data_IF_118472713384
#
_entry.id   IF_118472713384
#
_cell.length_a   1.000
_cell.length_b   1.000
_cell.length_c   1.000
_cell.angle_alpha   90.00
_cell.angle_beta   90.00
_cell.angle_gamma   90.00
#
_symmetry.space_group_name_H-M   'P 1'
#
loop_
_entity.id
_entity.type
_entity.pdbx_description
1 polymer ?
#
# COMPACT_ATOMS: atom_id res chain seq x y z
N UNK A 1 -28.87 14.91 -28.19
CA UNK A 1 -28.18 14.66 -27.50
C UNK A 1 -26.95 16.13 -27.49
N UNK A 2 -27.13 16.67 -25.99
CA UNK A 2 -26.43 17.88 -25.90
C UNK A 2 -24.87 17.84 -25.92
N UNK A 3 -24.64 18.50 -27.11
CA UNK A 3 -23.18 18.51 -27.49
C UNK A 3 -22.26 19.28 -26.64
N UNK A 4 -21.59 18.65 -25.46
CA UNK A 4 -20.83 18.71 -24.41
C UNK A 4 -19.94 19.92 -24.83
N UNK A 5 -19.28 20.88 -24.15
CA UNK A 5 -19.18 21.94 -24.58
C UNK A 5 -17.45 21.35 -24.48
N UNK A 6 -16.82 22.18 -25.35
CA UNK A 6 -15.12 21.47 -25.68
C UNK A 6 -14.53 21.43 -23.87
N UNK A 7 -14.53 22.25 -23.12
CA UNK A 7 -14.38 22.52 -21.38
C UNK A 7 -14.35 21.47 -20.91
N UNK A 8 -16.11 20.99 -21.50
CA UNK A 8 -16.20 19.69 -20.22
C UNK A 8 -15.75 18.41 -20.79
N UNK A 9 -15.64 18.15 -22.22
CA UNK A 9 -14.26 17.11 -22.47
C UNK A 9 -13.09 17.24 -21.95
N UNK A 10 -12.60 18.28 -22.21
CA UNK A 10 -10.96 18.22 -21.67
C UNK A 10 -11.03 17.98 -20.12
N UNK A 11 -12.22 18.34 -19.12
CA UNK A 11 -11.93 17.95 -18.25
C UNK A 11 -12.44 16.55 -17.53
N UNK A 12 -13.71 16.10 -18.45
CA UNK A 12 -14.11 14.36 -18.16
C UNK A 12 -13.04 13.65 -18.78
N UNK A 13 -11.57 13.79 -19.58
CA UNK A 13 -10.29 13.31 -19.99
C UNK A 13 -9.84 13.43 -18.99
N UNK A 14 -9.35 14.49 -18.53
CA UNK A 14 -8.23 14.57 -17.35
C UNK A 14 -8.77 13.51 -16.23
N UNK A 15 -9.91 13.73 -15.76
CA UNK A 15 -10.78 12.91 -14.39
C UNK A 15 -10.71 11.49 -15.04
N UNK A 16 -11.16 10.64 -16.01
CA UNK A 16 -11.02 9.63 -16.91
C UNK A 16 -9.33 8.88 -16.43
N UNK A 17 -8.38 9.52 -17.16
CA UNK A 17 -7.23 9.11 -17.13
C UNK A 17 -6.73 9.17 -15.69
N UNK A 18 -6.90 10.02 -14.62
CA UNK A 18 -6.29 10.08 -13.56
C UNK A 18 -7.23 9.31 -12.43
N UNK A 19 -8.62 8.75 -12.99
CA UNK A 19 -9.03 7.42 -12.22
C UNK A 19 -8.55 6.25 -12.41
N UNK A 20 -8.28 6.04 -13.80
CA UNK A 20 -7.24 4.98 -14.25
C UNK A 20 -6.20 4.67 -13.63
N UNK A 21 -5.00 5.83 -13.28
CA UNK A 21 -3.76 6.21 -12.47
C UNK A 21 -3.70 5.74 -11.60
N UNK A 22 -4.65 6.18 -10.83
CA UNK A 22 -5.28 6.07 -9.18
C UNK A 22 -5.74 4.56 -8.92
N UNK A 23 -6.43 3.84 -9.91
CA UNK A 23 -6.93 2.57 -9.47
C UNK A 23 -5.38 1.74 -10.11
N UNK A 24 -4.92 1.95 -10.75
CA UNK A 24 -3.42 1.23 -10.57
C UNK A 24 -2.53 1.38 -9.62
N UNK A 25 -2.12 2.23 -9.23
CA UNK A 25 -1.46 3.04 -8.69
C UNK A 25 -1.78 2.32 -6.59
N UNK A 26 -3.22 2.55 -7.06
CA UNK A 26 -3.52 2.02 -5.22
C UNK A 26 -3.60 -0.11 -5.16
N UNK A 27 -3.70 -0.41 -6.39
CA UNK A 27 -3.81 -1.68 -6.26
C UNK A 27 -2.12 -1.96 -6.32
N UNK A 28 -1.59 -1.63 -6.86
CA UNK A 28 0.04 -1.97 -6.77
C UNK A 28 0.38 -1.83 -5.44
N UNK A 29 0.10 -0.44 -5.09
CA UNK A 29 0.42 0.25 -3.44
C UNK A 29 0.13 -0.96 -2.45
N UNK A 30 -1.74 -1.87 -2.87
CA UNK A 30 -1.46 -2.93 -1.71
C UNK A 30 -1.26 -3.70 -1.85
N UNK A 31 -0.92 -4.37 -3.33
CA UNK A 31 -0.36 -5.91 -3.09
C UNK A 31 1.52 -5.54 -2.76
N UNK A 32 2.00 -4.55 -3.09
CA UNK A 32 2.80 -4.21 -2.76
C UNK A 32 3.61 -4.68 -1.64
N UNK A 33 3.03 -3.64 -0.43
CA UNK A 33 3.11 -3.23 0.68
C UNK A 33 2.52 -4.54 1.62
N UNK A 34 1.51 -5.18 1.35
CA UNK A 34 1.69 -6.37 2.33
C UNK A 34 2.26 -7.62 2.05
N UNK A 35 3.13 -7.70 0.67
CA UNK A 35 3.79 -8.75 0.67
C UNK A 35 5.28 -8.46 1.30
N UNK A 36 5.60 -6.60 1.33
CA UNK A 36 6.65 -6.95 2.16
C UNK A 36 6.59 -6.49 3.80
N UNK A 37 5.29 -6.60 4.21
CA UNK A 37 5.22 -6.12 5.96
C UNK A 37 4.92 -7.94 5.97
N UNK A 38 4.36 -8.60 5.31
CA UNK A 38 4.41 -10.34 5.52
C UNK A 38 5.97 -10.99 6.01
N UNK A 39 6.17 -10.55 4.36
CA UNK A 39 8.04 -10.41 4.35
C UNK A 39 9.29 -10.60 6.15
N UNK A 40 8.75 -8.84 6.28
CA UNK A 40 9.34 -8.40 6.86
C UNK A 40 8.58 -9.06 8.82
N UNK A 41 7.75 -9.38 8.31
CA UNK A 41 7.27 -10.70 9.85
C UNK A 41 7.95 -11.74 10.17
N UNK A 42 7.96 -12.07 8.81
CA UNK A 42 8.49 -13.21 8.95
C UNK A 42 10.08 -13.52 8.91
N UNK A 43 10.89 -11.91 8.67
CA UNK A 43 12.06 -12.06 9.23
C UNK A 43 12.21 -11.91 10.53
N UNK A 44 11.25 -11.24 11.02
CA UNK A 44 11.54 -10.68 13.36
C UNK A 44 11.61 -11.90 13.25
N UNK A 45 9.93 -12.88 13.05
CA UNK A 45 9.81 -13.99 13.85
C UNK A 45 11.07 -14.79 13.52
N UNK A 46 11.88 -15.12 12.44
CA UNK A 46 13.05 -15.97 12.57
C UNK A 46 14.53 -15.03 13.43
N UNK A 47 14.20 -13.47 13.34
CA UNK A 47 14.95 -13.21 14.21
C UNK A 47 15.47 -13.39 15.34
N UNK A 48 13.82 -13.37 15.73
CA UNK A 48 13.43 -13.87 17.33
C UNK A 48 13.70 -15.57 17.36
N UNK A 49 13.55 -16.42 16.92
CA UNK A 49 13.85 -17.31 16.86
C UNK A 49 15.52 -17.79 17.00
N UNK A 50 16.03 -17.20 16.09
CA UNK A 50 17.57 -17.11 15.97
C UNK A 50 18.67 -16.70 17.61
N UNK A 51 17.66 -15.80 18.19
CA UNK A 51 18.19 -14.97 19.28
C UNK A 51 17.80 -15.53 20.48
N UNK A 52 16.52 -16.85 20.83
CA UNK A 52 16.01 -17.61 21.46
C UNK A 52 17.57 -18.71 21.34
N UNK A 53 17.17 -19.48 20.47
CA UNK A 53 17.84 -20.60 20.19
C UNK A 53 19.29 -20.10 20.56
N UNK A 54 20.11 -19.37 20.29
CA UNK A 54 21.43 -19.31 20.52
C UNK A 54 21.21 -18.92 22.26
N UNK A 55 21.09 -18.12 22.97
CA UNK A 55 20.39 -18.13 24.30
C UNK A 55 19.87 -19.47 25.12
N UNK A 56 19.64 -20.29 24.61
CA UNK A 56 18.72 -20.94 24.90
C UNK A 56 19.08 -22.41 25.21
N UNK A 57 19.58 -22.40 24.63
CA UNK A 57 20.49 -23.97 23.95
C UNK A 57 21.94 -24.22 25.15
N UNK A 58 22.31 -23.97 25.58
CA UNK A 58 23.24 -23.99 27.07
C UNK A 58 22.17 -24.33 28.05
N UNK A 59 21.33 -23.60 28.46
CA UNK A 59 20.12 -23.78 29.13
C UNK A 59 19.27 -25.05 29.47
N UNK A 60 18.85 -25.41 28.09
CA UNK A 60 18.41 -26.80 27.87
C UNK A 60 19.00 -27.77 28.53
N UNK A 61 20.77 -27.77 28.16
CA UNK A 61 21.24 -28.53 28.31
C UNK A 61 21.77 -28.82 29.89
N UNK A 62 21.91 -28.05 30.81
CA UNK A 62 21.90 -27.66 31.93
C UNK A 62 20.71 -27.86 32.44
N UNK A 63 19.29 -28.22 31.82
CA UNK A 63 17.83 -27.87 32.45
C UNK A 63 17.69 -26.83 33.45
N UNK A 64 18.27 -25.93 33.09
CA UNK A 64 18.19 -24.44 33.74
C UNK A 64 16.56 -23.91 33.54
N UNK A 65 15.64 -24.47 33.72
CA UNK A 65 14.45 -24.03 33.04
C UNK A 65 14.03 -22.68 34.13
N UNK A 66 14.41 -22.04 34.79
CA UNK A 66 14.02 -20.48 35.52
C UNK A 66 14.93 -19.64 34.38
N UNK A 67 15.97 -19.50 34.08
CA UNK A 67 16.96 -18.95 33.30
C UNK A 67 15.74 -19.32 31.69
N UNK A 68 15.32 -20.16 31.33
CA UNK A 68 14.66 -20.30 30.14
C UNK A 68 13.44 -19.80 30.30
N UNK A 69 12.48 -19.47 31.02
CA UNK A 69 11.06 -18.58 31.41
C UNK A 69 11.75 -17.13 31.31
N UNK A 70 12.65 -16.83 32.14
CA UNK A 70 13.35 -15.65 32.05
C UNK A 70 13.37 -14.91 30.73
N UNK A 71 14.31 -15.89 29.72
CA UNK A 71 15.13 -15.34 28.55
C UNK A 71 13.35 -15.23 27.89
N UNK A 72 12.45 -16.47 27.55
CA UNK A 72 11.07 -16.35 26.58
C UNK A 72 9.92 -15.15 27.43
N UNK A 73 10.09 -14.94 28.90
CA UNK A 73 9.27 -13.92 29.19
C UNK A 73 9.83 -12.15 28.55
N UNK A 74 10.65 -12.10 28.41
CA UNK A 74 11.70 -10.94 27.78
C UNK A 74 11.77 -10.70 26.84
N UNK A 75 11.76 -11.60 25.86
CA UNK A 75 11.56 -11.76 24.40
C UNK A 75 9.59 -11.50 23.85
N UNK A 76 8.73 -11.85 25.42
CA UNK A 76 7.57 -11.90 25.08
C UNK A 76 6.86 -10.57 25.21
N UNK A 77 8.09 -9.97 25.97
CA UNK A 77 7.27 -8.28 25.84
C UNK A 77 7.18 -7.44 24.72
N UNK A 78 7.70 -7.70 23.65
CA UNK A 78 7.13 -7.11 22.73
C UNK A 78 6.07 -7.72 22.19
N UNK A 79 4.80 -6.26 22.36
CA UNK A 79 3.37 -6.46 21.75
C UNK A 79 3.10 -7.19 20.98
N UNK A 80 4.10 -7.58 19.78
CA UNK A 80 3.97 -8.40 18.74
C UNK A 80 3.48 -9.75 18.74
N UNK A 81 4.44 -10.16 19.86
CA UNK A 81 4.64 -11.66 20.10
C UNK A 81 3.13 -11.65 20.64
N UNK A 82 2.38 -12.96 20.11
CA UNK A 82 1.76 -13.79 20.74
C UNK A 82 1.83 -14.81 21.54
N UNK A 83 2.55 -15.37 21.35
CA UNK A 83 3.42 -16.74 22.27
C UNK A 83 4.70 -17.21 22.04
N UNK A 84 5.89 -17.76 23.03
CA UNK A 84 6.86 -18.48 22.53
C UNK A 84 6.62 -20.05 23.58
N UNK A 85 7.18 -21.21 22.77
CA UNK A 85 7.23 -22.46 23.59
C UNK A 85 7.89 -23.30 23.50
N UNK A 86 9.08 -23.63 24.08
CA UNK A 86 10.14 -24.15 24.03
C UNK A 86 9.70 -25.68 24.26
N UNK A 87 9.72 -26.35 23.59
CA UNK A 87 9.95 -28.28 24.09
C UNK A 87 11.51 -28.73 23.74
N UNK A 88 11.61 -29.76 24.76
CA UNK A 88 12.83 -30.64 24.48
C UNK A 88 12.26 -31.43 23.61
N UNK A 89 13.79 -32.51 23.23
CA UNK A 89 13.25 -33.61 22.04
C UNK A 89 12.62 -34.28 21.92
N UNK A 90 11.85 -34.53 23.68
CA UNK A 90 10.60 -35.78 23.33
C UNK A 90 9.71 -35.15 23.46
N UNK A 91 9.25 -33.72 23.21
CA UNK A 91 8.23 -32.83 22.62
C UNK A 91 7.56 -32.48 23.84
N UNK A 92 8.34 -32.54 25.25
CA UNK A 92 7.67 -31.80 26.65
C UNK A 92 7.78 -30.49 26.88
N UNK A 93 6.88 -29.85 27.13
CA UNK A 93 6.93 -28.24 26.91
C UNK A 93 8.17 -28.10 28.23
N UNK A 94 9.26 -27.12 27.92
CA UNK A 94 10.18 -26.84 29.03
C UNK A 94 9.91 -25.35 29.42
N UNK A 95 8.97 -24.70 28.78
CA UNK A 95 9.15 -23.41 28.65
C UNK A 95 7.45 -22.50 27.71
N UNK A 96 6.80 -21.55 28.64
CA UNK A 96 5.93 -21.09 27.54
C UNK A 96 5.46 -19.64 28.26
N UNK A 97 5.16 -18.74 27.30
CA UNK A 97 4.75 -17.73 28.14
C UNK A 97 3.08 -17.60 27.88
N UNK A 98 2.16 -18.53 27.35
CA UNK A 98 0.92 -18.51 27.61
C UNK A 98 0.26 -19.23 28.93
N UNK A 99 -0.33 -18.56 29.87
CA UNK A 99 -1.02 -19.74 30.93
C UNK A 99 -2.14 -20.68 30.41
N UNK A 100 -2.90 -21.06 29.85
CA UNK A 100 -3.38 -22.11 28.81
C UNK A 100 -3.06 -21.89 27.48
N UNK A 101 -2.27 -23.22 26.63
CA UNK A 101 -2.22 -23.42 25.73
C UNK A 101 -3.45 -23.86 25.00
N UNK A 102 -3.93 -23.60 23.25
CA UNK A 102 -5.08 -23.79 23.03
C UNK A 102 -4.91 -25.41 22.57
N UNK A 103 -5.45 -26.32 22.19
CA UNK A 103 -5.39 -27.36 21.96
C UNK A 103 -4.69 -27.54 20.65
N UNK A 104 -5.23 -26.90 19.48
CA UNK A 104 -4.54 -26.98 18.81
C UNK A 104 -2.83 -26.49 18.28
N UNK A 105 -2.36 -25.52 19.13
CA UNK A 105 -0.99 -25.31 19.65
C UNK A 105 -0.20 -25.62 20.36
N UNK A 106 -1.22 -27.21 21.60
CA UNK A 106 -0.59 -27.94 22.27
C UNK A 106 0.02 -29.18 21.64
N UNK A 107 -0.86 -29.22 20.47
CA UNK A 107 0.10 -31.04 19.89
C UNK A 107 1.40 -29.99 18.92
N UNK A 108 2.41 -30.94 19.13
CA UNK A 108 3.42 -30.78 18.00
C UNK A 108 3.67 -31.61 16.86
N UNK A 109 3.43 -30.57 15.95
CA UNK A 109 3.40 -31.46 14.38
C UNK A 109 4.79 -31.46 13.50
N UNK A 110 5.29 -32.04 13.30
CA UNK A 110 6.70 -32.64 12.50
C UNK A 110 6.40 -31.88 11.21
N UNK A 111 4.90 -31.84 10.32
CA UNK A 111 5.34 -31.50 8.98
C UNK A 111 5.53 -29.61 9.42
N UNK A 112 5.29 -29.30 10.21
CA UNK A 112 5.48 -27.65 10.64
C UNK A 112 7.03 -27.04 10.99
N UNK A 113 7.74 -28.01 10.97
CA UNK A 113 9.39 -27.34 11.03
C UNK A 113 9.81 -26.70 10.19
N UNK A 114 10.10 -26.06 10.40
CA UNK A 114 10.93 -24.88 9.23
C UNK A 114 9.84 -24.22 8.44
N UNK A 115 8.41 -24.03 8.77
CA UNK A 115 7.37 -23.48 8.22
C UNK A 115 6.82 -22.74 8.40
N UNK A 116 6.33 -21.57 8.20
CA UNK A 116 5.57 -20.88 8.49
C UNK A 116 3.74 -21.19 8.29
N UNK A 117 3.15 -20.92 9.36
CA UNK A 117 1.77 -21.50 9.64
C UNK A 117 1.12 -20.39 10.17
N UNK A 118 -0.38 -19.91 9.56
CA UNK A 118 -1.10 -18.81 9.79
C UNK A 118 -2.39 -19.84 10.52
N UNK A 119 -2.48 -18.89 11.69
CA UNK A 119 -3.88 -19.86 12.34
C UNK A 119 -4.82 -18.42 13.13
N UNK A 120 -5.96 -18.84 12.95
CA UNK A 120 -7.23 -17.76 13.84
C UNK A 120 -7.35 -18.23 15.42
N UNK A 121 -7.05 -17.00 16.00
CA UNK A 121 -7.52 -17.14 17.69
C UNK A 121 -8.17 -15.85 17.74
N UNK A 122 -8.71 -15.84 18.74
CA UNK A 122 -9.26 -14.98 19.42
C UNK A 122 -9.19 -13.51 19.15
N UNK A 123 -7.61 -13.21 19.36
CA UNK A 123 -7.35 -12.35 19.57
C UNK A 123 -6.52 -11.41 17.89
N UNK A 124 -7.17 -12.47 17.11
CA UNK A 124 -6.54 -12.09 15.58
C UNK A 124 -5.83 -13.19 15.04
N UNK A 125 -5.36 -12.72 13.88
CA UNK A 125 -4.82 -13.96 13.18
C UNK A 125 -2.98 -14.01 13.38
N UNK A 126 -2.75 -14.99 13.85
CA UNK A 126 -1.36 -15.48 13.87
C UNK A 126 -0.50 -16.17 13.03
N UNK A 127 0.64 -15.62 13.37
CA UNK A 127 2.28 -16.16 12.01
C UNK A 127 3.01 -17.03 12.63
N UNK A 128 3.10 -18.40 12.60
CA UNK A 128 3.59 -19.04 13.73
C UNK A 128 5.08 -19.12 13.14
N UNK A 129 5.97 -19.90 13.61
CA UNK A 129 7.67 -20.63 12.87
C UNK A 129 7.87 -21.50 13.93
N UNK A 130 8.22 -22.42 13.49
CA UNK A 130 8.55 -23.68 14.05
C UNK A 130 9.82 -24.38 14.33
N UNK A 131 10.86 -24.27 14.21
CA UNK A 131 12.08 -24.93 14.04
C UNK A 131 12.84 -25.50 15.36
N UNK A 132 14.11 -26.56 15.28
CA UNK A 132 14.95 -26.95 15.74
C UNK A 132 15.74 -26.16 16.83
N UNK A 133 16.29 -26.78 18.14
CA UNK A 133 17.52 -25.56 18.43
C UNK A 133 18.85 -26.08 18.13
N UNK A 134 19.67 -25.43 17.36
CA UNK A 134 20.81 -25.84 16.87
C UNK A 134 20.91 -27.10 16.17
N UNK A 135 21.83 -27.58 15.48
CA UNK A 135 22.02 -28.67 14.85
C UNK A 135 22.13 -29.97 15.39
N UNK A 136 21.83 -29.96 16.74
CA UNK A 136 21.98 -31.26 17.34
C UNK A 136 20.86 -31.51 17.89
N UNK A 137 19.84 -31.01 18.04
CA UNK A 137 18.08 -31.20 17.91
C UNK A 137 17.94 -31.68 19.21
N UNK A 138 18.45 -30.38 20.04
CA UNK A 138 18.35 -30.16 21.38
C UNK A 138 17.20 -29.94 22.63
N UNK A 139 15.88 -29.24 21.03
CA UNK A 139 14.52 -29.63 21.07
C UNK A 139 13.79 -28.76 20.08
N UNK A 140 13.07 -27.85 20.54
CA UNK A 140 12.35 -27.32 19.62
C UNK A 140 11.80 -25.55 19.64
N UNK A 141 12.02 -24.60 19.13
CA UNK A 141 11.26 -23.86 19.62
C UNK A 141 10.01 -23.36 18.67
N UNK A 142 8.81 -22.77 19.36
CA UNK A 142 7.39 -22.55 18.43
C UNK A 142 7.16 -20.92 18.88
N UNK A 143 7.46 -20.09 17.74
CA UNK A 143 7.22 -18.47 18.11
C UNK A 143 5.98 -18.14 17.04
N UNK A 144 4.99 -17.30 17.57
CA UNK A 144 3.91 -16.81 17.26
C UNK A 144 3.42 -15.52 17.18
N UNK A 145 3.41 -14.73 16.02
CA UNK A 145 3.08 -12.94 16.63
C UNK A 145 1.71 -12.84 15.62
N UNK A 146 1.39 -11.98 16.18
CA UNK A 146 0.07 -11.72 15.56
C UNK A 146 0.27 -10.74 14.70
N UNK A 147 -0.72 -10.79 13.59
CA UNK A 147 -0.63 -9.65 12.43
C UNK A 147 -1.42 -8.86 12.41
N UNK A 148 -2.02 -8.38 13.08
CA UNK A 148 -3.01 -7.78 13.26
C UNK A 148 -2.20 -5.67 13.38
N UNK A 149 -0.92 -5.82 13.66
CA UNK A 149 -0.25 -4.68 13.54
C UNK A 149 0.30 -4.24 12.11
N UNK A 150 0.59 -5.34 10.85
CA UNK A 150 0.68 -5.64 9.82
C UNK A 150 -0.65 -4.72 9.13
N UNK A 151 -1.67 -5.19 9.00
CA UNK A 151 -3.12 -4.88 8.56
C UNK A 151 -2.95 -3.17 8.98
N UNK A 152 -2.73 -3.15 10.12
CA UNK A 152 -2.73 -1.35 10.98
C UNK A 152 -2.06 -0.37 10.12
N UNK A 153 -0.80 -1.40 9.72
CA UNK A 153 0.75 -0.10 9.30
C UNK A 153 0.27 -0.72 7.75
N UNK A 154 -0.22 -1.08 7.28
CA UNK A 154 -0.75 -1.34 5.37
C UNK A 154 -1.85 -0.13 5.37
N UNK A 155 -2.71 -0.10 6.18
CA UNK A 155 -4.19 0.62 6.06
C UNK A 155 -3.66 1.91 6.72
N UNK A 156 -2.69 2.26 7.60
CA UNK A 156 -2.45 3.67 7.44
C UNK A 156 -1.65 4.37 6.46
N UNK A 157 -0.44 3.31 6.11
CA UNK A 157 0.32 3.80 4.53
C UNK A 157 -0.82 3.78 3.55
N UNK A 158 -1.57 3.22 3.69
CA UNK A 158 -3.03 3.77 2.31
C UNK A 158 -3.18 4.70 2.25
N UNK A 159 -3.98 5.29 3.35
CA UNK A 159 -4.48 6.13 3.57
C UNK A 159 -3.76 7.56 3.35
N UNK A 160 -2.45 7.68 4.10
CA UNK A 160 -1.61 8.49 3.23
C UNK A 160 -1.65 8.53 1.83
N UNK A 161 -1.02 7.50 1.13
CA UNK A 161 -1.08 7.53 -0.09
C UNK A 161 -2.20 8.22 -0.88
N UNK A 162 -3.45 7.66 -0.22
CA UNK A 162 -4.85 8.19 -0.97
C UNK A 162 -4.72 9.83 -0.80
N UNK A 163 -4.80 10.09 0.30
CA UNK A 163 -4.68 11.84 1.05
C UNK A 163 -3.92 12.34 -0.03
N UNK A 164 -2.46 11.89 -0.62
CA UNK A 164 -1.53 12.47 -1.48
C UNK A 164 -2.30 12.68 -2.91
N UNK A 165 -2.68 11.58 -3.11
CA UNK A 165 -2.87 11.39 -4.46
C UNK A 165 -4.67 12.21 -4.75
N UNK A 166 -5.60 12.67 -3.69
CA UNK A 166 -6.12 13.21 -3.29
C UNK A 166 -5.94 15.33 -3.77
N UNK A 167 -5.00 15.21 -3.02
CA UNK A 167 -4.35 16.45 -3.38
C UNK A 167 -4.03 16.56 -4.93
N UNK A 168 -3.25 15.56 -5.43
CA UNK A 168 -2.68 16.25 -6.73
C UNK A 168 -3.73 16.01 -7.59
N UNK A 169 -4.67 15.73 -7.34
CA UNK A 169 -5.63 15.20 -8.09
C UNK A 169 -6.38 16.89 -8.06
N UNK A 170 -7.02 17.63 -7.27
CA UNK A 170 -7.45 18.80 -7.37
C UNK A 170 -6.48 19.62 -7.70
N UNK A 171 -4.80 19.69 -7.63
CA UNK A 171 -4.03 20.33 -8.61
C UNK A 171 -4.73 20.08 -9.79
N UNK A 172 -4.54 18.99 -10.53
CA UNK A 172 -4.74 18.51 -11.86
C UNK A 172 -6.43 19.18 -12.28
N UNK A 173 -6.80 18.81 -11.50
CA UNK A 173 -8.16 20.12 -11.97
C UNK A 173 -8.37 21.55 -12.16
N UNK A 174 -7.31 22.29 -11.10
CA UNK A 174 -6.99 23.02 -11.32
C UNK A 174 -6.10 23.47 -12.49
N UNK A 175 -6.07 22.73 -12.92
CA UNK A 175 -4.68 23.35 -14.31
C UNK A 175 -5.53 22.32 -15.43
N UNK A 176 -6.44 22.06 -15.28
CA UNK A 176 -7.22 21.63 -16.44
C UNK A 176 -8.34 22.18 -17.06
N UNK A 177 -8.37 23.23 -15.77
CA UNK A 177 -9.55 24.56 -15.56
C UNK A 177 -8.76 25.37 -16.52
N UNK A 178 -7.88 25.94 -16.10
CA UNK A 178 -6.87 26.59 -16.73
C UNK A 178 -6.76 26.37 -18.58
N UNK A 179 -6.14 25.26 -18.25
CA UNK A 179 -5.69 24.98 -19.71
C UNK A 179 -7.21 24.92 -20.71
N UNK A 180 -8.20 24.39 -20.52
CA UNK A 180 -9.63 24.36 -20.96
C UNK A 180 -10.26 25.69 -21.27
N UNK A 181 -9.66 27.02 -20.42
CA UNK A 181 -9.81 28.18 -20.58
C UNK A 181 -9.28 28.64 -21.86
N UNK A 182 -7.63 28.86 -22.15
CA UNK A 182 -6.91 29.22 -22.87
C UNK A 182 -7.14 28.54 -24.24
N UNK A 183 -8.05 27.49 -24.58
CA UNK A 183 -8.52 26.86 -25.80
C UNK A 183 -9.78 27.39 -25.82
N UNK A 184 -10.30 26.97 -24.89
CA UNK A 184 -12.15 27.24 -25.11
C UNK A 184 -12.47 29.15 -25.81
N UNK A 185 -11.55 29.54 -25.11
CA UNK A 185 -11.78 31.51 -25.52
C UNK A 185 -11.43 31.23 -27.42
N UNK A 186 -10.38 31.41 -27.47
CA UNK A 186 -9.96 31.40 -29.12
C UNK A 186 -11.07 30.52 -29.98
N UNK A 187 -11.08 29.47 -29.68
CA UNK A 187 -12.06 28.78 -30.19
C UNK A 187 -13.70 29.28 -30.36
N UNK A 188 -13.57 29.75 -29.48
CA UNK A 188 -15.51 30.45 -29.47
C UNK A 188 -15.31 31.64 -30.66
N UNK A 189 -14.10 32.49 -30.39
CA UNK A 189 -14.12 33.55 -30.88
C UNK A 189 -13.66 33.41 -32.57
N UNK A 190 -13.13 32.44 -32.99
CA UNK A 190 -12.54 31.80 -34.22
C UNK A 190 -14.09 31.36 -34.99
N UNK A 191 -15.07 30.13 -34.02
CA UNK A 191 -16.08 30.29 -34.61
C UNK A 191 -17.32 31.61 -34.78
N UNK A 192 -16.89 32.40 -33.73
CA UNK A 192 -18.67 33.19 -34.17
C UNK A 192 -17.85 34.39 -35.09
N UNK A 193 -16.59 34.40 -35.22
CA UNK A 193 -16.45 35.45 -36.66
C UNK A 193 -16.84 34.68 -37.94
N UNK A 194 -16.07 32.95 -37.69
CA UNK A 194 -16.51 32.22 -38.99
C UNK A 194 -17.94 32.22 -39.16
N UNK A 195 -18.49 31.92 -38.41
CA UNK A 195 -20.39 32.06 -38.58
C UNK A 195 -21.10 33.33 -39.33
N UNK A 196 -20.44 35.12 -38.64
CA UNK A 196 -20.63 35.34 -38.91
C UNK A 196 -20.47 35.97 -40.89
N UNK A 197 -19.58 35.89 -41.24
CA UNK A 197 -18.67 35.70 -42.30
C UNK A 197 -19.58 34.89 -43.08
N UNK A 198 -19.89 33.56 -42.89
CA UNK A 198 -21.14 32.77 -43.56
C UNK A 198 -22.37 33.30 -43.61
N UNK A 199 -22.95 34.11 -42.77
CA UNK A 199 -24.46 34.24 -42.68
C UNK A 199 -24.48 35.51 -43.12
N UNK A 200 -24.19 36.57 -42.83
CA UNK A 200 -24.07 37.67 -43.46
C UNK A 200 -23.39 38.24 -44.24
N UNK A 201 -21.74 37.44 -45.12
CA UNK A 201 -21.02 38.10 -46.17
C UNK A 201 -20.58 38.89 -45.55
N UNK A 202 -20.01 39.54 -44.29
CA UNK A 202 -19.41 40.76 -43.46
C UNK A 202 -18.07 40.45 -43.31
N UNK A 203 -17.50 40.27 -44.16
CA UNK A 203 -15.68 40.46 -44.63
C UNK A 203 -15.31 41.49 -42.97
N UNK A 204 -15.85 42.50 -42.34
CA UNK A 204 -14.68 43.71 -41.81
C UNK A 204 -14.81 43.16 -40.57
N UNK A 205 -15.08 42.30 -40.56
CA UNK A 205 -15.47 41.98 -38.57
C UNK A 205 -13.68 40.73 -38.48
N UNK A 206 -12.84 41.41 -37.45
CA UNK A 206 -11.92 41.43 -37.63
C UNK A 206 -11.82 40.63 -36.29
N UNK A 207 -11.13 39.60 -35.98
CA UNK A 207 -11.09 39.21 -34.49
C UNK A 207 -9.52 39.84 -33.66
N UNK A 208 -10.08 40.36 -32.39
CA UNK A 208 -9.19 41.25 -31.82
C UNK A 208 -7.61 40.06 -30.98
N UNK A 209 -6.41 40.69 -31.46
CA UNK A 209 -5.08 39.43 -31.13
C UNK A 209 -4.97 39.67 -29.49
N UNK A 210 -5.99 40.06 -28.52
CA UNK A 210 -4.84 40.44 -27.37
C UNK A 210 -5.34 39.23 -26.59
N UNK A 211 -4.58 38.40 -25.58
CA UNK A 211 -4.73 37.41 -25.03
C UNK A 211 -4.60 35.74 -25.66
N UNK A 212 -4.10 35.65 -27.06
CA UNK A 212 -4.09 34.24 -27.27
C UNK A 212 -2.65 34.11 -27.46
N UNK A 213 -2.48 32.55 -27.59
CA UNK A 213 -1.09 31.98 -27.21
C UNK A 213 -0.72 31.76 -28.58
N UNK A 214 0.83 31.87 -28.82
CA UNK A 214 1.24 32.08 -29.84
C UNK A 214 0.69 31.60 -31.36
N UNK A 215 0.53 30.41 -31.25
CA UNK A 215 -0.25 29.48 -32.01
C UNK A 215 -1.62 30.27 -32.47
N UNK A 216 -2.50 30.42 -31.78
CA UNK A 216 -3.59 31.15 -31.74
C UNK A 216 -3.66 32.51 -32.59
N UNK A 217 -2.50 33.03 -32.17
CA UNK A 217 -2.29 34.24 -32.94
C UNK A 217 -1.95 34.26 -34.85
N UNK A 218 -1.01 33.04 -34.92
CA UNK A 218 -0.80 32.70 -36.50
C UNK A 218 -2.21 32.11 -36.66
N UNK A 219 -2.82 31.73 -36.43
CA UNK A 219 -4.14 31.24 -36.77
C UNK A 219 -5.10 32.37 -36.99
N UNK A 220 -5.25 33.30 -36.08
CA UNK A 220 -6.17 34.87 -36.19
C UNK A 220 -5.80 35.44 -37.34
N UNK A 221 -4.13 35.33 -37.49
CA UNK A 221 -3.45 36.31 -38.40
C UNK A 221 -4.03 35.96 -40.05
N UNK A 222 -4.04 34.78 -40.11
CA UNK A 222 -4.07 34.05 -41.62
C UNK A 222 -5.66 33.89 -41.78
N UNK A 223 -6.38 34.06 -40.78
CA UNK A 223 -8.07 34.05 -40.62
C UNK A 223 -8.23 35.83 -41.18
N UNK A 224 -7.77 37.17 -40.83
CA UNK A 224 -7.80 38.44 -40.46
C UNK A 224 -6.90 38.76 -41.56
N UNK A 225 -6.29 37.96 -42.55
CA UNK A 225 -5.61 38.20 -43.81
C UNK A 225 -6.35 37.89 -45.04
N UNK A 226 -7.17 36.85 -45.01
CA UNK A 226 -8.51 36.38 -45.87
C UNK A 226 -10.26 37.07 -45.61
N UNK A 227 -10.42 37.90 -44.97
CA UNK A 227 -11.17 38.89 -44.48
C UNK A 227 -10.65 40.19 -44.68
#
# INVERSE_FOLDING_TARGET
>A
MAKLKIKNKIIIFFIVIYTIYLSVILAFTYVSNKDILESALKDRITQTYYQLSGNISENIKTENTYEIHQKIHSAALNNEVAYIIIFDNEKNILGKTLKEIPQKIATFNDEQLNNFKKYNSSRGEILEYVSPIDDVNIGYIRVGFYTKNIYIKTYSQFLRILILNMLVFVMLLVIAYYVSKLIERPVQDLTLVTDEIIREGDYRTKIEKENYSRDFHVLVSSINEMV
#
